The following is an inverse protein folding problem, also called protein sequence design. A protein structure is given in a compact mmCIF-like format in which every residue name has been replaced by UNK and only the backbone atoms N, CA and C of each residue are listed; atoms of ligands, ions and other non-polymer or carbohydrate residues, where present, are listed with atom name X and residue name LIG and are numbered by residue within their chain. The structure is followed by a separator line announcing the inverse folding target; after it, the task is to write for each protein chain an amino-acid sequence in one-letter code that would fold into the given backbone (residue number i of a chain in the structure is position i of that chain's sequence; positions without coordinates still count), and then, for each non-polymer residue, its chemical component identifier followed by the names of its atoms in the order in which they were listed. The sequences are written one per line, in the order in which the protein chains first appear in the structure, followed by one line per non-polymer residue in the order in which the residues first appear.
data_IF_773597585747
#
_entry.id   IF_773597585747
#
_cell.length_a   1.000
_cell.length_b   1.000
_cell.length_c   1.000
_cell.angle_alpha   90.00
_cell.angle_beta   90.00
_cell.angle_gamma   90.00
#
_symmetry.space_group_name_H-M   'P 1'
#
loop_
_entity.id
_entity.type
_entity.pdbx_description
1 polymer ?
#
# COMPACT_ATOMS: atom_id res chain seq x y z
N UNK A 1 -2.97 -12.89 0.81
CA UNK A 1 -2.51 -11.93 1.56
C UNK A 1 -4.65 -11.31 1.37
N UNK A 2 -5.44 -11.64 2.48
CA UNK A 2 -6.75 -11.13 1.74
C UNK A 2 -6.74 -9.17 1.77
N UNK A 3 -7.24 -9.03 0.48
CA UNK A 3 -7.74 -7.98 0.31
C UNK A 3 -8.65 -7.64 1.42
N UNK A 4 -8.55 -6.62 2.81
CA UNK A 4 -9.91 -6.18 3.14
C UNK A 4 -9.95 -5.13 2.86
N UNK A 5 -11.73 -4.86 2.12
CA UNK A 5 -12.30 -3.47 1.98
C UNK A 5 -13.20 -3.46 2.62
N UNK A 6 -13.53 -2.08 3.20
CA UNK A 6 -14.54 -1.59 3.32
C UNK A 6 -15.48 -0.68 3.31
N UNK A 7 -15.04 -0.18 1.95
CA UNK A 7 -15.54 0.94 1.09
C UNK A 7 -15.08 1.05 0.10
N UNK A 8 -15.73 1.33 -1.11
CA UNK A 8 -15.64 1.35 -2.52
C UNK A 8 -16.57 2.50 -3.23
N UNK A 9 -15.31 3.35 -3.85
CA UNK A 9 -16.25 4.48 -4.34
C UNK A 9 -15.86 4.48 -6.04
N UNK A 10 -16.71 4.76 -6.51
CA UNK A 10 -16.99 4.44 -8.16
C UNK A 10 -17.16 5.97 -8.66
N UNK A 11 -16.70 6.20 -9.66
CA UNK A 11 -16.87 7.30 -10.50
C UNK A 11 -16.65 6.88 -12.11
N UNK A 12 -17.71 7.96 -12.94
CA UNK A 12 -17.60 7.73 -14.44
C UNK A 12 -17.48 9.02 -14.81
N UNK A 13 -16.82 9.53 -15.08
CA UNK A 13 -17.03 10.92 -16.23
C UNK A 13 -17.48 10.75 -17.49
N UNK A 14 -17.52 11.93 -18.42
CA UNK A 14 -17.83 12.38 -19.55
C UNK A 14 -16.57 12.34 -20.30
N UNK A 15 -16.22 12.44 -21.37
CA UNK A 15 -14.81 11.54 -21.53
C UNK A 15 -14.09 13.50 -22.30
N UNK A 16 -14.72 14.53 -21.89
CA UNK A 16 -14.27 15.56 -22.50
C UNK A 16 -13.85 16.25 -21.35
N UNK A 17 -12.45 17.14 -21.35
CA UNK A 17 -11.92 17.98 -20.82
C UNK A 17 -12.54 18.55 -19.28
N UNK A 18 -12.71 17.78 -17.73
CA UNK A 18 -12.98 17.54 -16.60
C UNK A 18 -15.07 17.96 -16.89
N UNK A 19 -15.09 16.93 -17.72
CA UNK A 19 -16.49 16.30 -18.26
C UNK A 19 -17.20 16.12 -16.92
N UNK A 20 -18.85 16.35 -16.60
CA UNK A 20 -19.71 16.20 -16.00
C UNK A 20 -19.57 14.20 -15.38
N UNK A 21 -19.34 14.47 -13.89
CA UNK A 21 -19.74 12.83 -13.29
C UNK A 21 -21.28 12.23 -13.90
N UNK A 22 -20.84 11.20 -14.42
CA UNK A 22 -22.10 10.66 -14.66
C UNK A 22 -22.55 9.51 -13.91
N UNK A 23 -21.39 9.20 -13.07
CA UNK A 23 -21.53 7.97 -12.29
C UNK A 23 -20.84 8.39 -11.12
N UNK A 24 -21.49 8.07 -10.00
CA UNK A 24 -20.77 8.36 -8.75
C UNK A 24 -21.81 7.58 -7.76
N UNK A 25 -20.83 6.59 -7.60
CA UNK A 25 -21.62 5.17 -6.74
C UNK A 25 -20.49 4.80 -5.17
N UNK A 26 -20.99 4.85 -4.05
CA UNK A 26 -20.34 4.57 -3.07
C UNK A 26 -21.04 3.19 -1.90
N UNK A 27 -20.29 2.33 -1.74
CA UNK A 27 -19.98 0.88 -1.16
C UNK A 27 -19.89 0.52 0.17
N UNK A 28 -20.67 0.37 1.08
CA UNK A 28 -19.51 0.92 2.34
C UNK A 28 -19.00 -0.98 3.29
N UNK A 29 -19.51 -1.93 2.47
CA UNK A 29 -19.27 -3.13 2.46
C UNK A 29 -18.97 -4.37 1.76
N UNK A 30 -18.12 -3.39 0.54
CA UNK A 30 -18.21 -4.35 -0.65
C UNK A 30 -17.48 -5.71 -0.61
N UNK A 31 -17.33 -6.87 -1.20
CA UNK A 31 -16.93 -8.04 -1.31
C UNK A 31 -15.52 -8.45 -2.22
N UNK A 32 -14.65 -8.63 -1.67
CA UNK A 32 -13.70 -9.21 -2.78
C UNK A 32 -14.11 -10.40 -3.84
N UNK A 33 -14.41 -10.13 -5.12
CA UNK A 33 -14.82 -10.89 -5.91
C UNK A 33 -16.48 -11.37 -5.90
N UNK A 34 -17.42 -9.88 -5.47
CA UNK A 34 -18.34 -9.39 -5.36
C UNK A 34 -18.47 -8.57 -6.80
N UNK A 35 -19.85 -8.91 -7.40
CA UNK A 35 -19.83 -7.68 -8.19
C UNK A 35 -21.08 -6.48 -7.42
N UNK A 36 -20.59 -5.69 -7.30
CA UNK A 36 -21.10 -4.68 -7.22
C UNK A 36 -22.48 -3.32 -8.41
N UNK A 37 -23.49 -3.27 -7.98
CA UNK A 37 -24.68 -2.81 -9.04
C UNK A 37 -24.40 -0.72 -9.44
N UNK A 38 -23.85 -1.05 -10.00
CA UNK A 38 -23.23 0.66 -10.07
C UNK A 38 -24.31 1.16 -10.75
N UNK A 39 -26.14 1.05 -11.42
CA UNK A 39 -27.20 1.14 -11.93
C UNK A 39 -27.82 0.19 -12.19
N UNK A 40 -29.30 0.74 -12.54
CA UNK A 40 -29.94 -0.39 -13.17
C UNK A 40 -31.37 0.54 -14.25
N UNK A 41 -32.30 -0.50 -14.63
CA UNK A 41 -33.40 -0.08 -15.77
C UNK A 41 -32.55 0.94 -16.89
N UNK A 42 -33.09 1.62 -17.12
CA UNK A 42 -32.65 2.60 -18.33
C UNK A 42 -31.70 3.15 -18.12
N UNK A 43 -30.43 2.73 -17.19
CA UNK A 43 -29.26 3.43 -16.62
C UNK A 43 -28.21 4.24 -17.57
N UNK A 44 -28.93 3.67 -19.07
CA UNK A 44 -28.04 4.61 -20.07
C UNK A 44 -28.34 5.80 -20.29
N UNK A 45 -29.55 5.99 -20.92
CA UNK A 45 -30.34 7.80 -20.34
C UNK A 45 -30.42 8.14 -19.63
N UNK A 46 -30.60 7.14 -18.61
CA UNK A 46 -30.85 8.03 -16.82
C UNK A 46 -29.14 8.72 -16.38
N UNK A 47 -28.21 8.19 -17.30
CA UNK A 47 -26.40 8.99 -16.61
C UNK A 47 -26.12 9.53 -17.43
N UNK A 48 -26.87 9.40 -18.69
CA UNK A 48 -26.75 10.09 -20.45
C UNK A 48 -25.31 9.72 -20.26
N UNK A 49 -25.52 8.56 -20.59
CA UNK A 49 -23.89 7.19 -21.30
C UNK A 49 -24.44 6.82 -22.77
N UNK A 50 -23.90 7.50 -24.03
CA UNK A 50 -23.65 7.18 -25.07
C UNK A 50 -23.63 5.87 -25.70
N UNK A 51 -23.90 4.60 -26.76
CA UNK A 51 -23.80 3.54 -26.78
C UNK A 51 -22.51 4.17 -27.96
N UNK A 52 -21.13 3.18 -27.77
CA UNK A 52 -20.05 2.99 -29.06
C UNK A 52 -19.10 4.33 -28.31
N UNK A 53 -19.96 4.89 -27.22
CA UNK A 53 -18.60 6.06 -26.59
C UNK A 53 -17.58 5.34 -24.98
N UNK A 54 -16.48 6.44 -25.17
CA UNK A 54 -15.67 5.34 -24.10
C UNK A 54 -15.54 6.68 -22.92
N UNK A 55 -15.70 6.18 -22.09
CA UNK A 55 -15.34 6.99 -20.61
C UNK A 55 -14.94 6.91 -19.55
N UNK A 56 -13.94 7.68 -19.06
CA UNK A 56 -13.02 7.69 -18.39
C UNK A 56 -13.58 7.42 -16.48
N UNK A 57 -12.73 6.32 -16.33
CA UNK A 57 -13.43 5.48 -14.70
C UNK A 57 -12.32 5.82 -13.88
N UNK A 58 -12.95 5.81 -12.61
CA UNK A 58 -12.00 6.19 -11.41
C UNK A 58 -12.69 4.67 -10.07
N UNK A 59 -11.91 4.47 -9.58
CA UNK A 59 -12.61 3.59 -8.52
C UNK A 59 -11.19 3.60 -7.70
N UNK A 60 -11.68 3.74 -5.64
CA UNK A 60 -11.31 3.54 -5.09
C UNK A 60 -11.30 3.01 -4.00
N UNK A 61 -11.00 1.85 -3.19
CA UNK A 61 -11.29 1.65 -1.87
C UNK A 61 -10.19 1.68 -0.73
N UNK A 62 -10.74 1.88 0.44
CA UNK A 62 -10.41 2.36 1.53
C UNK A 62 -10.11 3.96 2.03
N UNK A 63 -10.33 4.56 1.25
CA UNK A 63 -9.91 6.07 0.93
C UNK A 63 -10.68 6.69 2.59
N UNK A 64 -9.86 7.53 3.26
CA UNK A 64 -9.89 8.10 4.45
C UNK A 64 -11.18 8.87 4.18
N UNK A 65 -10.91 9.77 3.30
CA UNK A 65 -11.61 10.56 2.85
C UNK A 65 -12.69 10.42 1.70
N UNK A 66 -14.29 10.18 1.79
CA UNK A 66 -15.46 9.99 0.79
C UNK A 66 -14.74 10.42 -0.46
N UNK A 67 -14.84 10.42 -1.78
CA UNK A 67 -15.00 10.95 -3.06
C UNK A 67 -16.10 11.43 -3.54
N UNK A 68 -17.13 10.85 -2.80
CA UNK A 68 -18.59 12.09 -3.31
C UNK A 68 -18.48 13.08 -3.75
N UNK A 69 -18.72 13.30 -4.88
CA UNK A 69 -19.41 15.00 -5.33
C UNK A 69 -18.35 15.86 -5.51
N UNK A 70 -16.79 14.77 -5.30
CA UNK A 70 -15.31 15.26 -5.96
C UNK A 70 -15.65 15.33 -7.56
N UNK A 71 -15.53 16.53 -8.48
CA UNK A 71 -15.15 16.66 -9.45
C UNK A 71 -13.90 15.82 -9.85
N UNK A 72 -13.71 15.96 -11.42
CA UNK A 72 -12.38 15.49 -11.72
C UNK A 72 -11.55 16.04 -11.18
N UNK A 73 -11.18 16.77 -11.03
CA UNK A 73 -9.68 17.69 -11.14
C UNK A 73 -9.41 17.77 -9.21
N UNK A 74 -10.44 17.86 -8.80
CA UNK A 74 -10.75 17.38 -7.19
C UNK A 74 -9.88 16.11 -7.11
N UNK A 75 -10.66 15.20 -7.65
CA UNK A 75 -10.60 13.71 -7.44
C UNK A 75 -9.07 13.51 -7.47
N UNK A 76 -8.32 13.83 -8.87
CA UNK A 76 -6.86 13.78 -9.03
C UNK A 76 -5.95 14.21 -8.20
N UNK A 77 -6.51 15.23 -7.89
CA UNK A 77 -5.68 16.35 -7.07
C UNK A 77 -5.65 15.63 -5.26
N UNK A 78 -6.81 14.59 -5.03
CA UNK A 78 -6.90 14.03 -3.82
C UNK A 78 -5.54 13.44 -3.41
N UNK A 79 -4.79 13.68 -2.28
CA UNK A 79 -3.90 13.07 -1.47
C UNK A 79 -4.96 11.95 -0.05
N UNK A 80 -4.04 11.50 0.11
CA UNK A 80 -3.84 10.44 1.58
C UNK A 80 -2.62 10.49 2.49
N UNK A 81 -3.09 11.04 3.95
CA UNK A 81 -2.06 11.12 4.92
C UNK A 81 -2.12 9.45 5.94
N UNK A 82 -1.35 8.89 6.15
CA UNK A 82 -1.34 7.26 7.05
C UNK A 82 -0.60 7.72 7.82
N UNK A 83 -0.46 8.09 9.21
CA UNK A 83 1.10 8.36 9.62
C UNK A 83 1.34 7.27 10.35
N UNK A 84 0.71 6.02 10.63
CA UNK A 84 0.84 4.48 11.00
C UNK A 84 1.20 3.48 10.00
N UNK A 85 1.22 4.09 8.89
CA UNK A 85 1.33 3.28 7.52
C UNK A 85 2.92 2.37 7.62
N UNK A 86 3.64 2.66 8.63
CA UNK A 86 4.33 1.69 8.88
C UNK A 86 4.06 0.42 10.25
N UNK A 87 3.17 0.60 10.39
CA UNK A 87 2.59 -0.34 11.39
C UNK A 87 1.98 -1.56 11.10
N UNK A 88 2.86 -3.20 10.81
CA UNK A 88 2.07 -3.98 10.37
C UNK A 88 0.86 -4.61 10.94
N UNK A 89 -0.09 -4.83 9.58
CA UNK A 89 -0.64 -5.74 9.43
C UNK A 89 -1.42 -6.36 10.47
N UNK A 90 -0.50 -7.09 11.03
CA UNK A 90 -0.55 -8.27 12.08
C UNK A 90 -0.90 -7.70 13.57
N UNK A 91 -0.38 -6.05 13.53
CA UNK A 91 -0.55 -5.26 15.11
C UNK A 91 -1.85 -4.56 14.99
N UNK A 92 -2.51 -4.43 13.87
CA UNK A 92 -3.51 -3.13 13.68
C UNK A 92 -4.51 -4.58 12.90
N UNK A 93 -5.49 -5.28 13.44
CA UNK A 93 -6.47 -6.22 13.11
C UNK A 93 -6.97 -5.96 11.89
N UNK A 94 -6.66 -4.31 11.95
CA UNK A 94 -8.41 -3.93 10.86
C UNK A 94 -7.62 -3.12 9.79
N UNK A 95 -6.20 -3.21 9.52
CA UNK A 95 -5.26 -2.38 8.30
C UNK A 95 -5.51 -2.45 7.41
N UNK A 96 -6.89 -1.42 7.00
CA UNK A 96 -7.07 -0.94 5.50
C UNK A 96 -6.15 -0.31 4.44
N UNK A 97 -5.65 -0.68 3.92
CA UNK A 97 -4.80 -0.13 2.53
C UNK A 97 -5.42 0.85 1.69
N UNK A 98 -5.58 1.77 1.39
CA UNK A 98 -5.71 2.61 0.11
C UNK A 98 -5.45 2.01 -1.45
N UNK A 99 -6.74 1.47 -2.25
CA UNK A 99 -6.32 0.84 -3.07
C UNK A 99 -7.15 2.13 -4.07
N UNK A 100 -6.38 1.78 -5.22
CA UNK A 100 -7.17 2.39 -6.46
C UNK A 100 -7.29 2.19 -7.97
N UNK A 101 -8.17 2.24 -8.66
CA UNK A 101 -7.69 1.51 -10.51
C UNK A 101 -8.62 2.53 -11.02
N UNK A 102 -7.87 2.79 -12.63
CA UNK A 102 -8.41 4.11 -13.50
C UNK A 102 -8.23 3.37 -14.65
N UNK A 103 -8.79 3.69 -16.17
CA UNK A 103 -9.05 3.35 -16.96
C UNK A 103 -10.59 4.01 -17.92
N UNK A 104 -10.08 3.10 -18.95
CA UNK A 104 -11.59 3.66 -20.06
C UNK A 104 -12.64 2.36 -19.88
N UNK A 105 -13.47 2.83 -19.95
CA UNK A 105 -14.86 1.95 -20.61
C UNK A 105 -15.71 2.14 -21.97
N UNK A 106 -15.70 1.48 -22.50
CA UNK A 106 -16.82 1.18 -24.14
C UNK A 106 -18.27 1.35 -23.66
N UNK A 107 -19.18 2.19 -23.59
CA UNK A 107 -20.62 1.51 -23.26
C UNK A 107 -20.80 0.92 -24.82
N UNK A 108 -21.29 -0.36 -24.69
CA UNK A 108 -22.01 -1.04 -25.34
C UNK A 108 -23.44 -0.77 -25.87
N UNK A 109 -24.06 -1.31 -26.60
CA UNK A 109 -25.18 -2.01 -27.13
C UNK A 109 -25.89 -2.84 -25.54
N UNK A 110 -25.04 -3.48 -25.46
CA UNK A 110 -25.57 -4.61 -24.48
C UNK A 110 -26.20 -4.11 -23.28
N UNK A 111 -27.86 -4.70 -22.72
CA UNK A 111 -28.39 -3.94 -21.67
C UNK A 111 -27.51 -3.67 -20.44
N UNK A 112 -26.96 -5.18 -20.17
CA UNK A 112 -26.19 -5.41 -19.18
C UNK A 112 -24.75 -5.74 -19.15
N UNK A 113 -23.69 -4.95 -18.60
CA UNK A 113 -22.27 -4.62 -18.91
C UNK A 113 -21.32 -4.71 -17.58
N UNK A 114 -20.45 -5.24 -17.42
CA UNK A 114 -19.23 -5.30 -16.42
C UNK A 114 -18.39 -4.79 -16.34
N UNK A 115 -17.69 -3.71 -15.70
CA UNK A 115 -17.06 -2.66 -15.56
C UNK A 115 -16.07 -3.90 -15.07
N UNK A 116 -14.83 -4.15 -15.66
CA UNK A 116 -13.12 -4.99 -14.27
C UNK A 116 -12.63 -3.80 -14.09
N UNK A 117 -12.54 -3.89 -12.61
CA UNK A 117 -11.90 -2.72 -11.85
C UNK A 117 -10.88 -3.64 -11.08
N UNK A 118 -9.58 -3.34 -11.38
CA UNK A 118 -8.15 -4.02 -11.00
C UNK A 118 -7.84 -2.94 -9.98
N UNK A 119 -8.06 -3.17 -8.78
CA UNK A 119 -7.70 -2.44 -7.46
C UNK A 119 -6.58 -2.82 -7.41
N UNK A 120 -5.30 -1.64 -7.15
CA UNK A 120 -3.97 -1.68 -6.66
C UNK A 120 -3.44 -1.48 -5.66
N UNK A 121 -2.73 -1.58 -4.79
CA UNK A 121 -2.46 -0.91 -3.21
C UNK A 121 -1.71 0.82 -3.57
N UNK A 122 -2.12 1.39 -3.09
CA UNK A 122 -1.10 2.88 -2.81
C UNK A 122 0.42 2.48 -2.06
N UNK A 123 0.12 1.78 -1.07
CA UNK A 123 1.49 1.40 -0.41
C UNK A 123 1.87 0.34 -0.87
N UNK A 124 3.48 0.51 -0.81
CA UNK A 124 4.62 -0.63 -1.15
C UNK A 124 4.65 -1.48 0.30
N UNK A 125 4.89 -2.62 -0.05
CA UNK A 125 5.17 -4.09 0.89
C UNK A 125 6.75 -3.65 1.18
N UNK A 126 7.01 -3.78 2.68
CA UNK A 126 8.69 -4.39 2.89
C UNK A 126 8.87 -4.95 3.84
N UNK A 127 9.51 -6.27 2.93
CA UNK A 127 9.76 -7.47 4.22
C UNK A 127 11.19 -7.47 4.51
N UNK A 128 11.73 -7.98 5.71
CA UNK A 128 12.74 -8.36 5.86
C UNK A 128 13.41 -9.74 6.37
N UNK A 129 14.27 -9.71 6.30
CA UNK A 129 14.29 -11.61 6.76
C UNK A 129 15.69 -12.15 7.34
N UNK A 130 16.15 -12.00 8.52
CA UNK A 130 17.08 -11.99 9.57
C UNK A 130 17.60 -13.37 10.06
N UNK A 131 18.78 -13.59 9.63
CA UNK A 131 19.08 -15.43 9.86
C UNK A 131 20.13 -15.18 10.28
N UNK A 132 21.39 -15.90 11.56
CA UNK A 132 22.47 -16.21 11.34
C UNK A 132 23.30 -17.40 11.13
N UNK A 133 24.15 -17.16 10.42
CA UNK A 133 25.04 -18.65 10.31
C UNK A 133 26.28 -18.28 11.49
N UNK A 134 26.81 -17.58 11.89
CA UNK A 134 27.66 -17.21 13.19
C UNK A 134 28.07 -18.06 13.51
N UNK A 135 29.32 -19.07 13.80
CA UNK A 135 29.49 -20.08 14.27
C UNK A 135 29.34 -20.17 16.15
N UNK A 136 28.46 -20.76 16.49
CA UNK A 136 28.12 -21.09 17.78
C UNK A 136 27.05 -19.60 18.66
N UNK A 137 26.65 -18.46 17.40
CA UNK A 137 25.79 -18.08 18.19
C UNK A 137 24.74 -18.35 17.57
N UNK A 138 23.57 -17.76 18.15
CA UNK A 138 22.09 -18.07 17.54
C UNK A 138 21.50 -16.73 17.85
N UNK A 139 20.59 -16.03 17.07
CA UNK A 139 19.47 -14.69 17.32
C UNK A 139 18.90 -15.00 18.53
N UNK A 140 19.14 -14.14 19.63
CA UNK A 140 17.50 -14.54 20.85
C UNK A 140 16.46 -13.44 20.51
N UNK A 141 16.53 -12.64 19.52
CA UNK A 141 15.67 -11.51 19.71
C UNK A 141 16.10 -10.81 19.02
N UNK A 142 14.82 -10.06 18.37
CA UNK A 142 15.48 -8.80 17.13
C UNK A 142 14.02 -7.93 17.35
N UNK A 143 14.51 -6.44 17.53
CA UNK A 143 13.79 -5.47 17.96
C UNK A 143 14.19 -4.54 16.41
N UNK A 144 12.94 -3.98 16.06
CA UNK A 144 13.27 -3.42 14.46
C UNK A 144 12.35 -1.95 14.57
N UNK A 145 12.86 -0.49 13.79
CA UNK A 145 11.79 0.55 13.33
C UNK A 145 12.45 0.68 12.37
N UNK A 146 11.42 1.77 11.47
CA UNK A 146 11.51 2.08 10.05
C UNK A 146 11.84 3.22 10.51
N UNK A 147 12.34 3.94 9.53
CA UNK A 147 12.79 5.42 9.24
C UNK A 147 13.30 6.19 7.69
N UNK A 148 12.89 7.07 7.77
CA UNK A 148 12.93 7.53 6.36
C UNK A 148 11.99 7.31 5.35
N UNK A 149 10.57 7.02 5.79
CA UNK A 149 9.26 6.65 5.36
C UNK A 149 8.28 7.64 4.94
N UNK A 150 7.64 7.50 3.97
CA UNK A 150 6.57 8.40 3.51
C UNK A 150 5.31 8.06 3.69
N UNK A 151 4.37 9.08 4.40
CA UNK A 151 2.76 8.99 4.85
C UNK A 151 1.94 9.12 4.38
N UNK A 152 2.57 10.37 2.81
CA UNK A 152 1.35 10.62 2.21
C UNK A 152 0.94 10.35 0.78
N UNK A 153 0.41 10.54 0.14
CA UNK A 153 0.26 9.52 -1.52
C UNK A 153 -1.14 10.06 -2.22
N UNK A 154 -1.13 10.13 -3.36
CA UNK A 154 -2.15 10.15 -4.03
C UNK A 154 -3.31 9.32 -4.04
N UNK A 155 -4.21 9.24 -4.28
CA UNK A 155 -5.36 8.43 -4.74
C UNK A 155 -4.73 7.61 -5.47
N UNK A 156 -4.63 8.20 -6.92
CA UNK A 156 -4.47 7.87 -8.03
C UNK A 156 -2.95 7.65 -8.63
N UNK A 157 -2.93 6.56 -9.75
CA UNK A 157 -1.61 6.53 -10.19
C UNK A 157 -1.44 7.71 -11.39
N UNK A 158 0.05 7.92 -11.09
CA UNK A 158 0.28 8.76 -12.08
C UNK A 158 0.52 10.23 -11.59
N UNK A 159 0.20 10.35 -10.47
CA UNK A 159 -0.38 11.83 -9.94
C UNK A 159 1.09 11.59 -9.03
N UNK A 160 1.35 13.01 -9.10
CA UNK A 160 2.09 13.78 -7.47
C UNK A 160 1.80 14.48 -6.54
N UNK A 161 2.55 13.64 -5.13
CA UNK A 161 2.36 14.00 -4.17
C UNK A 161 3.14 14.75 -3.49
N UNK A 162 3.55 15.85 -2.47
CA UNK A 162 4.50 16.53 -1.64
C UNK A 162 4.98 14.99 -0.40
N UNK A 163 5.90 14.16 -0.79
CA UNK A 163 6.36 13.50 0.35
C UNK A 163 6.39 13.74 1.54
N UNK A 164 5.48 13.19 2.56
CA UNK A 164 5.34 13.50 3.97
C UNK A 164 6.28 12.42 4.83
N UNK A 165 7.68 12.98 4.64
CA UNK A 165 8.59 12.04 5.39
C UNK A 165 8.80 11.78 6.53
N UNK A 166 8.99 10.79 7.41
CA UNK A 166 8.88 10.65 8.77
C UNK A 166 10.33 10.02 9.08
N UNK A 167 11.12 10.66 9.63
CA UNK A 167 12.68 10.32 9.76
C UNK A 167 12.75 9.36 10.70
N UNK A 168 12.06 9.11 11.61
CA UNK A 168 12.02 7.85 12.66
C UNK A 168 10.49 7.78 12.83
N UNK A 169 10.25 6.48 13.13
CA UNK A 169 9.05 6.29 13.72
C UNK A 169 8.58 6.23 15.31
N UNK A 170 10.31 5.92 16.02
CA UNK A 170 10.32 6.51 17.00
C UNK A 170 9.87 5.30 18.03
N UNK A 171 9.64 4.00 17.23
CA UNK A 171 9.17 3.32 17.96
C UNK A 171 9.75 1.97 17.92
N UNK A 172 10.67 1.25 18.35
CA UNK A 172 10.96 -0.70 18.70
C UNK A 172 9.70 -1.28 18.85
N UNK A 173 9.90 -1.80 17.81
CA UNK A 173 8.93 -3.60 17.75
C UNK A 173 9.55 -4.88 17.58
N UNK A 174 9.37 -5.93 18.65
CA UNK A 174 10.15 -6.80 18.02
C UNK A 174 9.49 -8.05 16.67
N UNK A 175 10.42 -8.21 16.12
CA UNK A 175 10.19 -9.18 14.66
C UNK A 175 9.65 -10.21 15.23
N UNK A 176 8.59 -10.98 14.22
CA UNK A 176 7.80 -12.50 14.51
C UNK A 176 9.46 -12.83 14.16
N UNK A 177 9.54 -14.40 14.68
CA UNK A 177 10.23 -15.29 14.75
C UNK A 177 9.27 -16.64 14.34
N UNK A 178 9.87 -17.70 13.47
CA UNK A 178 9.91 -19.09 13.10
C UNK A 178 11.01 -20.11 13.03
N UNK A 179 11.20 -20.95 12.85
CA UNK A 179 12.64 -21.70 12.20
C UNK A 179 12.27 -22.46 10.81
N UNK A 180 13.03 -22.56 10.47
CA UNK A 180 13.31 -22.53 8.69
C UNK A 180 13.50 -24.38 9.17
N UNK A 181 13.69 -24.92 8.08
CA UNK A 181 13.28 -26.32 7.81
C UNK A 181 14.95 -27.31 8.14
N UNK A 182 16.05 -26.18 8.74
CA UNK A 182 17.16 -26.61 9.43
C UNK A 182 17.07 -26.26 10.80
N UNK A 183 16.21 -26.19 11.26
CA UNK A 183 15.60 -25.94 12.53
C UNK A 183 16.43 -23.61 13.57
N UNK A 184 17.26 -23.43 12.18
CA UNK A 184 17.56 -21.79 12.39
C UNK A 184 16.46 -21.17 12.67
N UNK A 185 16.54 -20.29 13.74
CA UNK A 185 15.38 -19.17 14.12
C UNK A 185 15.34 -18.14 12.80
N UNK A 186 14.66 -17.56 12.16
CA UNK A 186 14.71 -16.82 11.42
C UNK A 186 13.55 -15.48 11.66
N UNK A 187 14.12 -14.40 11.88
CA UNK A 187 13.25 -13.66 12.39
C UNK A 187 12.72 -12.46 10.92
N UNK A 188 11.34 -12.18 11.27
CA UNK A 188 10.93 -11.73 9.63
C UNK A 188 10.03 -10.41 10.25
N UNK A 189 10.16 -9.47 9.93
CA UNK A 189 9.92 -7.98 9.68
C UNK A 189 8.84 -7.71 8.24
N UNK A 190 7.67 -7.37 8.78
CA UNK A 190 7.00 -6.75 7.95
C UNK A 190 6.22 -5.40 8.05
N UNK A 191 6.56 -4.35 7.06
CA UNK A 191 5.83 -3.17 7.36
C UNK A 191 5.43 -2.25 5.69
N UNK A 192 5.68 -0.73 6.06
CA UNK A 192 4.89 -0.58 4.68
C UNK A 192 5.56 0.81 4.38
N UNK A 193 5.01 1.52 3.33
CA UNK A 193 5.47 2.83 3.03
C UNK A 193 5.35 3.22 2.07
N UNK A 194 4.50 4.75 1.55
CA UNK A 194 4.00 4.57 0.53
C UNK A 194 4.98 4.95 -0.53
N UNK A 195 4.75 5.41 -1.87
CA UNK A 195 5.75 5.57 -2.93
C UNK A 195 6.39 6.89 -2.80
N UNK A 196 8.21 6.50 -2.52
CA UNK A 196 8.74 7.87 -2.81
C UNK A 196 9.62 7.83 -3.25
N UNK A 197 10.71 8.77 -3.81
CA UNK A 197 11.77 9.26 -4.53
C UNK A 197 12.59 9.90 -2.93
N UNK A 198 14.35 9.69 -3.27
CA UNK A 198 14.71 9.95 -3.01
C UNK A 198 16.60 10.25 -3.33
N UNK A 199 16.96 11.61 -2.89
CA UNK A 199 18.50 12.16 -3.59
C UNK A 199 19.23 10.99 -3.03
N UNK A 200 19.67 11.01 -1.49
CA UNK A 200 20.90 10.29 -0.99
C UNK A 200 20.82 9.70 0.03
N UNK A 201 21.31 8.55 0.02
CA UNK A 201 21.73 7.73 0.97
C UNK A 201 20.84 7.50 2.56
N UNK A 202 21.18 8.88 3.20
CA UNK A 202 20.88 9.42 4.06
C UNK A 202 19.41 9.20 4.34
N UNK A 203 18.47 9.85 3.32
CA UNK A 203 16.79 10.18 3.38
C UNK A 203 16.27 8.73 2.57
N UNK A 204 16.92 7.90 2.18
CA UNK A 204 16.85 6.69 2.00
C UNK A 204 15.61 6.09 2.77
N UNK A 205 14.63 5.05 2.76
CA UNK A 205 13.70 4.31 3.46
C UNK A 205 15.04 3.30 3.93
N UNK A 206 15.09 3.13 5.24
CA UNK A 206 15.50 1.82 6.14
C UNK A 206 14.90 1.13 7.09
N UNK A 207 15.31 -0.13 7.59
CA UNK A 207 15.03 -1.17 8.37
C UNK A 207 16.07 -0.93 9.41
N UNK A 208 16.02 -0.08 10.89
CA UNK A 208 17.29 -0.20 11.57
C UNK A 208 16.53 -1.43 12.35
N UNK A 209 17.55 -2.45 12.28
CA UNK A 209 17.79 -3.63 13.60
C UNK A 209 18.15 -4.12 14.92
N UNK A 210 18.26 -4.13 15.79
CA UNK A 210 18.84 -3.95 16.77
C UNK A 210 18.59 -6.17 17.27
N UNK A 211 20.03 -6.67 16.71
CA UNK A 211 19.80 -8.34 16.73
C UNK A 211 20.73 -8.09 18.30
N UNK A 212 20.02 -9.57 19.00
CA UNK A 212 20.41 -9.49 20.12
C UNK A 212 20.85 -11.44 19.65
N UNK A 213 22.60 -11.57 19.72
CA UNK A 213 23.05 -12.74 19.76
C UNK A 213 23.51 -13.58 20.50
N UNK A 214 23.27 -14.82 21.39
CA UNK A 214 23.29 -15.57 22.68
C UNK A 214 24.41 -16.38 22.45
N UNK A 215 25.24 -16.71 22.90
CA UNK A 215 26.34 -18.25 22.55
C UNK A 215 25.64 -19.48 22.93
N UNK A 216 25.86 -20.26 22.34
CA UNK A 216 24.66 -21.78 22.44
C UNK A 216 24.83 -21.99 24.14
N UNK A 217 25.95 -22.26 24.88
CA UNK A 217 26.33 -22.41 26.16
C UNK A 217 26.13 -21.32 27.19
N UNK A 218 25.96 -20.23 26.74
CA UNK A 218 26.14 -19.21 28.01
C UNK A 218 27.33 -18.87 28.96
N UNK A 219 28.54 -19.35 27.95
CA UNK A 219 29.92 -19.18 28.40
C UNK A 219 30.54 -18.00 27.94
N UNK A 220 29.49 -17.46 27.20
CA UNK A 220 30.19 -15.63 26.84
C UNK A 220 28.94 -15.11 26.67
N UNK A 221 29.41 -13.62 26.37
CA UNK A 221 28.80 -12.22 26.14
C UNK A 221 27.87 -12.30 25.71
N UNK A 222 26.56 -12.29 25.44
CA UNK A 222 25.75 -11.96 24.53
C UNK A 222 26.16 -10.71 23.65
N UNK A 223 25.71 -10.69 22.37
CA UNK A 223 26.43 -9.73 21.27
C UNK A 223 25.30 -8.55 20.78
N UNK A 224 25.11 -7.37 21.33
CA UNK A 224 23.64 -6.79 20.82
C UNK A 224 24.72 -6.12 19.08
N UNK A 225 24.17 -6.13 17.64
CA UNK A 225 24.16 -5.55 16.51
C UNK A 225 23.29 -4.45 16.44
N UNK A 226 23.49 -3.16 15.82
CA UNK A 226 22.33 -2.74 15.60
C UNK A 226 22.84 -2.70 13.63
N UNK A 227 21.80 -2.78 13.01
CA UNK A 227 22.07 -2.77 11.59
C UNK A 227 21.23 -1.90 11.37
N UNK A 228 21.77 -1.00 10.06
CA UNK A 228 21.14 0.01 9.31
C UNK A 228 20.66 -0.65 7.59
N UNK A 229 19.64 -1.08 7.71
CA UNK A 229 19.41 -2.25 6.16
C UNK A 229 18.20 -1.17 5.39
N UNK A 230 18.88 -0.97 4.61
CA UNK A 230 18.18 -0.06 3.42
C UNK A 230 17.42 -0.87 2.52
N UNK A 231 16.07 -0.39 2.36
CA UNK A 231 15.01 -0.99 1.95
C UNK A 231 15.23 -1.49 0.16
N UNK A 232 16.21 -0.66 -0.08
CA UNK A 232 16.52 -1.06 -1.63
C UNK A 232 18.32 -0.99 -1.41
N UNK A 233 18.46 -2.05 -2.88
CA UNK A 233 20.35 -1.27 -2.90
C UNK A 233 20.56 0.65 -3.01
N UNK A 234 21.76 0.82 -2.03
CA UNK A 234 21.99 2.31 -2.46
C UNK A 234 22.56 2.41 -3.67
N UNK A 235 22.99 1.66 -4.76
CA UNK A 235 23.45 1.74 -5.86
C UNK A 235 22.33 1.76 -7.18
N UNK A 236 21.11 1.72 -6.78
CA UNK A 236 19.72 1.30 -7.28
C UNK A 236 18.75 2.41 -7.95
N UNK A 237 18.28 2.29 -8.18
CA UNK A 237 16.91 3.05 -8.09
C UNK A 237 16.82 3.84 -6.98
N UNK A 238 16.41 5.12 -7.11
CA UNK A 238 16.06 6.36 -5.67
C UNK A 238 14.81 6.11 -5.34
N UNK A 239 14.16 4.82 -5.94
CA UNK A 239 12.32 5.10 -5.56
C UNK A 239 12.32 4.04 -4.55
N UNK A 240 10.76 4.25 -4.30
CA UNK A 240 9.69 3.12 -3.61
C UNK A 240 8.57 3.15 -4.69
N UNK A 241 8.26 2.03 -5.42
CA UNK A 241 7.32 2.00 -6.61
C UNK A 241 5.96 1.67 -5.54
N UNK A 242 4.48 2.21 -6.23
CA UNK A 242 3.37 1.61 -5.02
C UNK A 242 3.12 0.26 -5.47
N UNK A 243 2.49 -0.74 -4.54
CA UNK A 243 1.63 -1.96 -4.74
C UNK A 243 3.36 -3.00 -5.13
N UNK A 244 4.57 -2.51 -4.99
CA UNK A 244 5.45 -3.56 -5.09
C UNK A 244 5.75 -4.09 -3.80
N UNK A 245 6.76 -5.04 -3.55
CA UNK A 245 7.13 -6.07 -2.73
C UNK A 245 8.35 -5.64 -2.62
N UNK A 246 9.31 -5.22 -1.74
CA UNK A 246 10.77 -5.14 -1.28
C UNK A 246 10.87 -6.19 -0.02
N UNK A 247 12.03 -7.13 -0.41
CA UNK A 247 12.28 -8.50 0.27
C UNK A 247 13.64 -8.20 0.92
#
# INVERSE_FOLDING_TARGET
MKKLLSSLDFKMFEPTNNGDCRIDCQFKSPAEKQKEVLASGSWKSKHQLDENNTYPYYAVANAKDNLKGKDLAKLLASTQQDDDIWMPATKVSDKKFLMSSQGEYTITENPEQDIPVKLVRAAAKIKLNISSTVKDYHISDVQWKLINYNTNTTIFAGQTANPSIIPDNNTWSPAASAEDEKGNKVFTVTTYSYSTQWETQKTMPQIVAKVNFKYKDNSKTDILKELNIPVRDPQGDKKLDRNYIYT
#
